data_IF_848151562046
#
_entry.id   IF_848151562046
#
_cell.length_a   1.000
_cell.length_b   1.000
_cell.length_c   1.000
_cell.angle_alpha   90.00
_cell.angle_beta   90.00
_cell.angle_gamma   90.00
#
_symmetry.space_group_name_H-M   'P 1'
#
loop_
_entity.id
_entity.type
_entity.pdbx_description
1 polymer ?
#
# COMPACT_ATOMS: atom_id res chain seq x y z
N UNK A 1 7.45 -28.57 -2.32
CA UNK A 1 7.10 -27.81 -1.26
C UNK A 1 6.15 -27.12 -0.87
N UNK A 2 5.99 -26.13 -1.91
CA UNK A 2 5.03 -25.32 -1.81
C UNK A 2 3.52 -25.78 -1.48
N UNK A 3 3.46 -27.13 -2.24
CA UNK A 3 1.84 -27.53 -2.38
C UNK A 3 1.99 -28.16 -1.25
N UNK A 4 2.46 -29.04 -0.24
CA UNK A 4 2.31 -29.56 0.63
C UNK A 4 1.77 -28.61 2.11
N UNK A 5 2.47 -27.37 2.24
CA UNK A 5 2.09 -25.86 2.23
C UNK A 5 0.88 -26.08 2.34
N UNK A 6 0.63 -25.59 1.15
CA UNK A 6 -1.01 -25.31 0.88
C UNK A 6 -2.38 -26.43 1.18
N UNK A 7 -1.81 -27.35 1.48
CA UNK A 7 -2.73 -28.43 1.16
C UNK A 7 -2.69 -29.02 3.24
N UNK A 8 -2.48 -28.06 3.87
CA UNK A 8 -3.87 -28.74 4.95
C UNK A 8 -3.10 -29.11 6.59
N UNK A 9 -2.04 -28.41 6.96
CA UNK A 9 -2.32 -28.23 8.08
C UNK A 9 -2.32 -26.45 8.71
N UNK A 10 -2.74 -26.33 10.36
CA UNK A 10 -2.80 -25.04 10.54
C UNK A 10 -1.54 -23.92 10.59
N UNK A 11 -0.26 -24.97 10.47
CA UNK A 11 0.95 -24.86 10.53
C UNK A 11 1.35 -23.77 9.03
N UNK A 12 0.58 -24.59 7.94
CA UNK A 12 0.78 -24.53 7.25
C UNK A 12 0.17 -23.44 6.05
N UNK A 13 -0.89 -23.00 6.72
CA UNK A 13 -1.72 -22.25 6.86
C UNK A 13 -1.13 -20.82 6.98
N UNK A 14 -1.08 -20.16 8.15
CA UNK A 14 0.10 -19.77 9.04
C UNK A 14 1.46 -18.94 8.70
N UNK A 15 1.77 -20.05 7.92
CA UNK A 15 3.05 -19.73 7.25
C UNK A 15 3.00 -19.32 5.62
N UNK A 16 1.86 -19.42 4.82
CA UNK A 16 1.71 -19.15 3.65
C UNK A 16 2.49 -18.04 3.25
N UNK A 17 2.36 -16.57 4.24
CA UNK A 17 3.04 -15.63 3.93
C UNK A 17 4.37 -15.20 3.94
N UNK A 18 4.84 -16.05 4.54
CA UNK A 18 6.46 -16.50 5.14
C UNK A 18 6.76 -17.79 4.59
N UNK A 19 6.67 -18.40 3.58
CA UNK A 19 7.01 -19.24 3.32
C UNK A 19 8.71 -18.83 2.30
N UNK A 20 8.79 -17.80 1.75
CA UNK A 20 9.81 -17.42 1.09
C UNK A 20 11.13 -16.78 2.09
N UNK A 21 10.41 -16.49 3.41
CA UNK A 21 11.73 -16.00 4.40
C UNK A 21 12.27 -17.30 5.59
N UNK A 22 12.12 -18.85 4.78
CA UNK A 22 12.59 -19.70 5.47
C UNK A 22 13.66 -20.46 4.79
N UNK A 23 13.63 -19.96 3.44
CA UNK A 23 14.34 -20.58 1.92
C UNK A 23 16.06 -20.22 2.41
N UNK A 24 16.80 -22.01 2.22
CA UNK A 24 18.12 -21.40 2.89
C UNK A 24 18.97 -21.20 1.06
N UNK A 25 20.04 -21.04 1.04
CA UNK A 25 20.82 -19.84 0.31
C UNK A 25 20.69 -21.45 -0.99
N UNK A 26 21.20 -22.33 -0.75
CA UNK A 26 21.12 -23.38 -1.86
C UNK A 26 19.65 -23.71 -2.06
N UNK A 27 18.50 -23.81 -1.30
CA UNK A 27 17.09 -23.49 -1.97
C UNK A 27 16.88 -22.59 -3.09
N UNK A 28 16.95 -21.32 -2.83
CA UNK A 28 17.36 -20.53 -3.35
C UNK A 28 18.32 -20.42 -5.17
N UNK A 29 19.29 -20.84 -4.89
CA UNK A 29 20.02 -21.55 -6.51
C UNK A 29 19.37 -22.96 -7.00
N UNK A 30 18.32 -23.33 -6.49
CA UNK A 30 17.87 -24.81 -6.49
C UNK A 30 16.29 -23.77 -7.39
N UNK A 31 15.60 -23.35 -6.68
CA UNK A 31 14.73 -22.42 -7.58
C UNK A 31 15.12 -21.97 -8.56
N UNK A 32 16.27 -21.23 -8.75
CA UNK A 32 16.70 -20.58 -9.61
C UNK A 32 17.09 -21.53 -10.93
N UNK A 33 17.84 -22.55 -10.62
CA UNK A 33 18.14 -23.87 -11.60
C UNK A 33 16.57 -24.31 -12.30
N UNK A 34 15.92 -24.48 -11.44
CA UNK A 34 14.54 -24.94 -11.83
C UNK A 34 13.67 -23.67 -12.54
N UNK A 35 13.63 -22.27 -12.29
CA UNK A 35 13.54 -21.51 -13.35
C UNK A 35 13.65 -21.17 -14.48
N UNK A 36 15.28 -21.95 -14.80
CA UNK A 36 15.50 -21.69 -16.08
C UNK A 36 15.24 -23.36 -17.25
N UNK A 37 14.45 -24.00 -16.59
CA UNK A 37 14.32 -25.68 -16.64
C UNK A 37 12.42 -26.07 -17.09
N UNK A 38 11.97 -25.42 -16.17
CA UNK A 38 10.64 -25.55 -15.82
C UNK A 38 9.76 -24.75 -17.06
N UNK A 39 8.65 -25.06 -17.94
CA UNK A 39 7.75 -24.05 -18.64
C UNK A 39 6.90 -23.51 -17.62
N UNK A 40 6.59 -22.03 -17.61
CA UNK A 40 5.84 -21.10 -17.68
C UNK A 40 5.11 -20.34 -18.48
N UNK A 41 3.86 -20.65 -17.92
CA UNK A 41 2.53 -20.14 -19.11
C UNK A 41 2.39 -18.96 -17.47
N UNK A 42 1.65 -17.93 -18.05
CA UNK A 42 0.92 -16.57 -17.53
C UNK A 42 0.20 -15.96 -18.25
N UNK A 43 -1.61 -16.40 -17.73
CA UNK A 43 -2.54 -16.18 -18.71
C UNK A 43 -3.36 -14.75 -17.36
N UNK A 44 -4.55 -14.34 -18.07
CA UNK A 44 -5.44 -13.38 -17.47
C UNK A 44 -6.93 -14.61 -16.72
N UNK A 45 -6.77 -14.55 -15.48
CA UNK A 45 -7.61 -15.25 -14.96
C UNK A 45 -8.95 -15.21 -15.84
N UNK A 46 -10.16 -15.97 -16.42
CA UNK A 46 -11.10 -15.92 -16.50
C UNK A 46 -12.41 -15.43 -16.08
N UNK A 47 -12.56 -15.56 -14.69
CA UNK A 47 -13.28 -14.69 -13.92
C UNK A 47 -13.37 -13.36 -13.16
N UNK A 48 -14.45 -12.68 -13.61
CA UNK A 48 -14.35 -10.97 -13.39
C UNK A 48 -14.55 -11.05 -11.90
N UNK A 49 -13.20 -11.91 -11.23
CA UNK A 49 -13.13 -11.14 -10.05
C UNK A 49 -12.02 -9.95 -9.85
N UNK A 50 -12.41 -9.31 -8.89
CA UNK A 50 -11.23 -7.72 -8.91
C UNK A 50 -9.53 -8.85 -8.40
N UNK A 51 -9.85 -9.97 -7.33
CA UNK A 51 -8.66 -10.13 -6.89
C UNK A 51 -8.62 -12.27 -7.63
N UNK A 52 -7.89 -12.32 -8.20
CA UNK A 52 -8.30 -13.82 -8.59
C UNK A 52 -6.73 -14.59 -8.92
N UNK A 53 -6.30 -15.70 -8.19
CA UNK A 53 -5.01 -15.71 -8.04
C UNK A 53 -5.38 -17.36 -8.64
N UNK A 54 -4.98 -17.75 -9.81
CA UNK A 54 -4.91 -19.44 -10.17
C UNK A 54 -3.54 -20.21 -10.30
N UNK A 55 -3.19 -21.24 -9.17
CA UNK A 55 -1.46 -21.55 -10.06
C UNK A 55 -1.93 -22.53 -9.53
N UNK A 56 -1.64 -22.93 -11.01
CA UNK A 56 -1.37 -24.83 -11.56
C UNK A 56 0.16 -25.45 -11.44
N UNK A 57 0.40 -26.23 -10.91
CA UNK A 57 1.33 -27.35 -11.31
C UNK A 57 1.44 -28.04 -11.54
N UNK A 58 2.27 -28.96 -12.58
CA UNK A 58 2.25 -30.44 -13.54
C UNK A 58 3.49 -30.54 -13.57
N UNK A 59 3.59 -32.13 -12.74
CA UNK A 59 4.93 -33.18 -13.18
C UNK A 59 4.49 -34.52 -13.52
N UNK A 60 4.99 -34.90 -14.92
CA UNK A 60 4.28 -36.15 -15.56
C UNK A 60 3.06 -35.96 -15.39
N UNK A 61 2.44 -36.68 -14.72
CA UNK A 61 0.51 -37.40 -15.24
C UNK A 61 0.24 -36.80 -13.67
N UNK A 62 1.10 -36.07 -12.45
CA UNK A 62 0.16 -35.70 -11.73
C UNK A 62 0.58 -33.85 -11.49
N UNK A 63 -0.61 -33.46 -11.26
CA UNK A 63 -1.32 -32.15 -11.27
C UNK A 63 -1.75 -31.80 -9.77
N UNK A 64 -1.02 -30.20 -9.59
CA UNK A 64 -2.36 -29.86 -8.08
C UNK A 64 -2.46 -28.30 -8.85
N UNK A 65 -3.56 -27.90 -8.14
CA UNK A 65 -4.19 -26.11 -8.39
C UNK A 65 -4.60 -25.87 -7.64
N UNK A 66 -4.25 -24.48 -6.76
CA UNK A 66 -5.09 -23.78 -5.93
C UNK A 66 -5.48 -22.52 -6.36
N UNK A 67 -6.74 -22.16 -6.22
CA UNK A 67 -7.01 -21.04 -6.26
C UNK A 67 -7.51 -19.93 -5.54
N UNK A 68 -6.97 -18.33 -5.38
CA UNK A 68 -7.25 -17.81 -4.31
C UNK A 68 -8.30 -16.65 -4.78
N UNK A 69 -9.29 -16.02 -4.26
CA UNK A 69 -9.88 -15.13 -4.31
C UNK A 69 -10.41 -13.87 -3.47
N UNK A 70 -10.38 -12.90 -3.46
CA UNK A 70 -10.98 -11.74 -2.75
C UNK A 70 -9.86 -11.33 -1.70
N UNK A 71 -9.21 -11.86 -1.37
CA UNK A 71 -8.45 -11.87 -0.41
C UNK A 71 -7.01 -12.58 -0.89
N UNK A 72 -5.73 -12.13 0.19
CA UNK A 72 -4.22 -12.93 -0.15
C UNK A 72 -4.49 -14.55 0.54
N UNK A 73 -5.21 -14.49 1.70
CA UNK A 73 -5.81 -16.06 2.48
C UNK A 73 -6.86 -16.30 2.18
N UNK A 74 -7.63 -15.75 0.88
CA UNK A 74 -9.08 -16.77 1.01
C UNK A 74 -8.94 -18.08 -0.14
N UNK A 75 -8.77 -18.66 0.06
CA UNK A 75 -8.16 -20.12 -1.08
C UNK A 75 -9.94 -20.39 -0.88
N UNK A 76 -9.90 -20.81 -2.77
CA UNK A 76 -11.60 -21.02 -2.57
C UNK A 76 -11.38 -22.42 -3.03
N UNK A 77 -10.12 -22.92 -3.70
CA UNK A 77 -10.14 -24.39 -4.32
C UNK A 77 -8.99 -24.92 -4.34
N UNK A 78 -8.82 -26.02 -3.66
CA UNK A 78 -7.74 -26.97 -3.97
C UNK A 78 -7.49 -28.13 -5.05
N UNK A 79 -7.34 -28.55 -5.68
CA UNK A 79 -7.64 -29.93 -6.57
C UNK A 79 -6.27 -30.46 -6.81
N UNK A 80 -5.87 -31.90 -6.75
CA UNK A 80 -5.39 -32.77 -6.97
C UNK A 80 -5.59 -33.57 -8.11
N UNK A 81 -4.74 -33.94 -9.11
CA UNK A 81 -4.53 -35.10 -10.14
C UNK A 81 -6.26 -34.91 -10.68
N UNK A 82 -6.96 -33.50 -11.04
CA UNK A 82 -8.28 -33.47 -11.10
C UNK A 82 -9.63 -33.63 -10.29
N UNK A 83 -9.42 -34.06 -8.88
CA UNK A 83 -10.07 -34.18 -7.84
C UNK A 83 -9.74 -33.12 -6.96
N UNK A 84 -11.40 -32.41 -6.71
CA UNK A 84 -11.08 -31.33 -5.53
C UNK A 84 -11.19 -31.87 -4.46
N UNK A 85 -10.31 -31.42 -3.64
CA UNK A 85 -9.74 -31.63 -2.59
C UNK A 85 -10.45 -30.53 -1.62
N UNK A 86 -10.42 -29.23 -2.09
CA UNK A 86 -11.06 -28.57 -1.17
C UNK A 86 -12.04 -27.60 -2.19
N UNK A 87 -13.21 -26.93 -1.89
CA UNK A 87 -14.35 -26.16 -2.50
C UNK A 87 -15.41 -25.17 -1.10
N UNK A 88 -14.84 -23.84 -1.66
CA UNK A 88 -15.57 -22.82 -0.89
C UNK A 88 -16.13 -21.86 -1.56
N UNK A 89 -17.67 -21.76 -1.83
CA UNK A 89 -18.01 -20.81 -2.47
C UNK A 89 -17.92 -19.63 -2.26
N UNK A 90 -16.88 -18.47 -3.38
CA UNK A 90 -17.30 -16.93 -3.37
C UNK A 90 -17.34 -16.09 -4.25
N UNK A 91 -18.55 -15.55 -3.86
CA UNK A 91 -19.10 -14.34 -4.52
C UNK A 91 -18.68 -12.90 -3.94
N UNK A 92 -17.92 -12.22 -4.85
CA UNK A 92 -17.76 -10.85 -4.89
C UNK A 92 -18.62 -9.87 -4.18
N UNK A 93 -19.81 -10.03 -3.75
CA UNK A 93 -20.94 -9.21 -2.09
C UNK A 93 -20.02 -9.50 -0.88
N UNK A 94 -19.67 -8.22 -0.93
CA UNK A 94 -19.14 -7.82 0.58
C UNK A 94 -18.88 -8.75 1.69
N UNK A 95 -17.97 -9.17 2.14
CA UNK A 95 -17.39 -10.01 3.05
C UNK A 95 -18.06 -9.70 4.20
N UNK A 96 -18.94 -10.63 4.91
CA UNK A 96 -19.98 -10.27 5.89
C UNK A 96 -18.78 -9.93 7.12
N UNK A 97 -17.77 -9.80 7.21
CA UNK A 97 -17.14 -9.84 8.44
C UNK A 97 -16.04 -8.28 7.83
N UNK A 98 -16.73 -7.30 6.66
CA UNK A 98 -15.78 -6.01 6.65
C UNK A 98 -16.03 -5.61 7.77
N UNK A 99 -15.02 -4.40 8.77
CA UNK A 99 -15.23 -3.28 9.41
C UNK A 99 -16.03 -2.04 8.35
N UNK A 100 -16.98 -1.93 9.54
CA UNK A 100 -17.71 -1.05 8.71
C UNK A 100 -16.84 0.60 8.65
N UNK A 101 -16.93 0.99 7.39
CA UNK A 101 -15.82 2.01 7.25
C UNK A 101 -16.39 3.63 6.91
N UNK A 102 -18.20 3.09 7.02
CA UNK A 102 -19.24 4.40 6.60
C UNK A 102 -19.00 5.32 7.85
N UNK A 103 -18.27 4.80 9.22
CA UNK A 103 -17.87 6.38 9.91
C UNK A 103 -16.87 6.69 9.38
N UNK A 104 -15.76 6.24 8.47
CA UNK A 104 -14.54 7.27 8.47
C UNK A 104 -15.11 8.37 7.47
N UNK A 105 -15.17 9.71 8.28
CA UNK A 105 -15.02 10.66 7.92
C UNK A 105 -13.64 11.58 8.18
N UNK A 106 -13.31 12.99 7.42
CA UNK A 106 -11.95 13.46 7.68
C UNK A 106 -12.30 14.06 9.17
N UNK A 107 -13.59 14.77 9.29
CA UNK A 107 -14.37 15.55 10.68
C UNK A 107 -13.92 13.94 11.92
N UNK A 108 -14.28 13.25 11.62
CA UNK A 108 -14.30 11.84 12.82
C UNK A 108 -12.81 11.28 12.87
N UNK A 109 -11.69 11.28 12.03
CA UNK A 109 -10.83 10.77 12.22
C UNK A 109 -9.95 11.73 12.91
N UNK A 110 -10.35 12.98 12.92
CA UNK A 110 -9.86 13.72 13.77
C UNK A 110 -9.73 13.84 15.12
N UNK A 111 -11.67 14.04 14.98
CA UNK A 111 -12.01 13.80 16.23
C UNK A 111 -11.70 12.54 17.08
N UNK A 112 -11.17 11.64 16.53
CA UNK A 112 -10.77 9.98 17.59
C UNK A 112 -9.65 10.47 17.71
N UNK A 113 -8.59 11.10 16.73
CA UNK A 113 -6.86 11.22 17.09
C UNK A 113 -7.25 12.40 18.18
N UNK A 114 -7.42 12.87 18.35
CA UNK A 114 -7.59 13.91 19.56
C UNK A 114 -8.15 13.17 20.74
N UNK A 115 -9.06 12.07 20.95
CA UNK A 115 -9.49 12.26 22.36
C UNK A 115 -9.36 10.43 22.30
N UNK A 116 -8.47 9.70 21.15
CA UNK A 116 -8.35 8.35 21.49
C UNK A 116 -7.14 8.26 22.58
N UNK A 117 -7.51 7.08 23.54
CA UNK A 117 -5.99 7.00 25.01
C UNK A 117 -5.19 6.15 24.41
N UNK A 118 -4.07 6.64 24.20
CA UNK A 118 -2.79 6.21 23.23
C UNK A 118 -2.43 4.86 23.25
N UNK A 119 -3.14 4.16 25.10
CA UNK A 119 -2.93 3.08 25.34
C UNK A 119 -3.07 1.90 24.36
N UNK A 120 -4.37 2.38 23.89
CA UNK A 120 -5.32 1.43 23.03
C UNK A 120 -4.43 1.42 21.36
N UNK A 121 -3.97 2.66 21.06
CA UNK A 121 -3.02 2.52 19.70
C UNK A 121 -1.59 2.61 19.95
N UNK A 122 -0.53 2.45 20.80
CA UNK A 122 0.58 2.56 20.65
C UNK A 122 1.64 1.38 20.43
N UNK A 123 0.89 0.37 20.37
CA UNK A 123 1.53 -0.77 20.32
C UNK A 123 1.57 -1.69 18.86
N UNK A 124 0.87 -0.70 17.99
CA UNK A 124 0.36 -0.67 16.63
C UNK A 124 1.28 -0.06 16.48
N UNK A 125 1.47 1.41 16.86
CA UNK A 125 1.74 2.36 16.21
C UNK A 125 3.28 2.37 16.74
N UNK A 126 4.02 2.22 17.42
CA UNK A 126 4.98 1.80 18.03
C UNK A 126 5.72 0.70 17.09
N UNK A 127 5.13 -0.25 17.09
CA UNK A 127 5.53 -1.35 15.71
C UNK A 127 5.84 -0.67 14.22
N UNK A 128 4.65 -0.11 13.51
CA UNK A 128 5.40 0.94 12.82
C UNK A 128 6.29 1.74 12.28
N UNK A 129 6.49 2.62 13.97
CA UNK A 129 7.68 3.16 14.01
C UNK A 129 8.80 2.73 13.49
N UNK A 130 9.13 1.50 14.93
CA UNK A 130 10.25 0.63 14.89
C UNK A 130 10.38 0.18 13.42
N UNK A 131 9.71 -0.61 12.85
CA UNK A 131 10.12 -1.87 11.73
C UNK A 131 10.00 -0.50 9.92
N UNK A 132 9.14 0.49 10.27
CA UNK A 132 9.07 0.94 8.99
C UNK A 132 10.52 2.26 8.82
N UNK A 133 10.80 2.66 10.06
CA UNK A 133 12.24 3.40 10.35
C UNK A 133 13.35 2.60 9.51
N UNK A 134 13.14 1.33 10.24
CA UNK A 134 14.43 0.31 10.48
C UNK A 134 14.73 0.12 9.02
N UNK A 135 13.66 -0.28 8.08
CA UNK A 135 14.12 -0.68 6.67
C UNK A 135 13.86 0.55 5.64
N UNK A 136 13.56 2.13 6.28
CA UNK A 136 14.34 3.18 5.40
C UNK A 136 15.42 3.28 5.62
N UNK A 137 16.46 3.59 7.32
CA UNK A 137 17.70 3.83 7.42
C UNK A 137 17.93 2.31 6.14
N UNK A 138 17.99 0.92 6.41
CA UNK A 138 18.59 0.14 5.78
C UNK A 138 18.60 0.32 4.07
N UNK A 139 17.29 0.91 3.41
CA UNK A 139 17.26 1.21 2.12
C UNK A 139 18.27 2.39 2.01
N UNK A 140 18.54 3.16 2.96
CA UNK A 140 19.65 4.60 2.77
C UNK A 140 21.09 3.49 2.81
N UNK A 141 21.31 2.87 2.99
CA UNK A 141 22.67 2.39 3.33
C UNK A 141 22.70 1.56 2.25
N UNK A 142 22.29 0.67 2.37
CA UNK A 142 22.45 -0.23 1.28
C UNK A 142 22.14 -0.08 -0.34
N UNK A 143 22.39 -1.43 -1.05
CA UNK A 143 22.00 -0.79 -2.98
C UNK A 143 20.99 -1.46 -3.12
N UNK A 144 19.73 -1.14 -3.22
CA UNK A 144 18.82 -1.23 -3.40
C UNK A 144 17.63 -0.80 -4.48
N UNK A 145 17.96 -1.82 -5.65
CA UNK A 145 16.76 -1.13 -6.51
C UNK A 145 17.08 -0.10 -7.38
N UNK A 146 16.60 1.23 -7.92
CA UNK A 146 17.11 2.19 -8.66
C UNK A 146 17.44 3.46 -7.36
N UNK A 147 17.87 2.87 -6.07
CA UNK A 147 18.12 4.21 -5.00
C UNK A 147 17.64 5.38 -4.85
N UNK A 148 16.46 5.00 -5.34
CA UNK A 148 15.60 6.73 -5.01
C UNK A 148 15.59 7.39 -4.06
N UNK A 149 15.67 6.74 -2.67
CA UNK A 149 15.68 8.05 -1.49
C UNK A 149 17.20 7.82 -1.31
N UNK A 150 18.07 7.57 -1.52
CA UNK A 150 19.74 8.25 -1.59
C UNK A 150 19.60 8.99 -2.99
N UNK A 151 19.13 8.85 -4.20
CA UNK A 151 19.31 9.95 -4.85
C UNK A 151 18.92 11.17 -4.80
N UNK A 152 17.36 11.11 -4.21
CA UNK A 152 16.99 12.20 -3.52
C UNK A 152 17.39 13.40 -3.02
N UNK A 153 18.39 12.53 -1.88
CA UNK A 153 18.95 13.58 -0.73
C UNK A 153 20.29 13.95 -1.42
N UNK A 154 21.13 13.02 -2.30
CA UNK A 154 22.34 13.81 -3.12
C UNK A 154 21.71 14.81 -3.91
N UNK A 155 20.66 14.74 -4.78
CA UNK A 155 20.37 15.70 -5.78
C UNK A 155 20.08 16.67 -5.54
N UNK A 156 18.87 16.52 -4.07
CA UNK A 156 18.31 17.79 -3.34
C UNK A 156 18.61 18.61 -2.13
N UNK A 157 19.33 17.88 -1.27
CA UNK A 157 20.21 18.19 -0.25
C UNK A 157 19.13 17.30 0.67
N UNK A 158 19.38 17.86 1.87
CA UNK A 158 19.19 17.82 3.78
C UNK A 158 17.92 18.29 4.03
N UNK A 159 17.35 18.84 3.78
CA UNK A 159 15.87 19.82 3.69
C UNK A 159 14.94 18.59 4.43
N UNK A 160 14.35 18.92 5.90
CA UNK A 160 12.83 17.91 6.28
C UNK A 160 12.05 17.54 4.71
N UNK A 161 12.02 18.19 4.17
CA UNK A 161 11.06 18.02 2.62
C UNK A 161 11.72 16.87 1.75
N UNK A 162 13.14 16.99 1.94
CA UNK A 162 13.10 16.03 1.05
C UNK A 162 13.85 14.75 1.65
N UNK A 163 14.09 15.04 3.24
CA UNK A 163 13.92 13.64 4.49
C UNK A 163 12.81 13.30 3.84
N UNK A 164 11.75 13.49 4.00
CA UNK A 164 10.63 13.20 4.32
C UNK A 164 10.21 11.92 3.19
N UNK A 165 10.74 12.31 1.67
CA UNK A 165 10.43 11.95 0.51
C UNK A 165 11.40 10.62 0.46
N UNK A 166 12.51 10.64 0.83
CA UNK A 166 13.47 10.23 0.69
C UNK A 166 13.37 8.61 1.76
N UNK A 167 13.28 8.81 3.04
CA UNK A 167 12.63 8.03 3.69
C UNK A 167 11.97 6.78 3.57
N UNK A 168 10.44 7.54 2.99
CA UNK A 168 9.58 6.84 2.73
C UNK A 168 10.13 6.00 1.00
N UNK A 169 10.75 6.51 0.01
CA UNK A 169 11.06 5.88 -1.17
C UNK A 169 12.82 4.93 -0.46
N UNK A 170 13.07 4.79 0.25
CA UNK A 170 14.58 3.63 0.56
C UNK A 170 13.81 2.82 0.96
N UNK A 171 12.72 2.98 1.60
CA UNK A 171 12.20 1.75 2.66
C UNK A 171 11.60 0.89 1.54
N UNK A 172 10.56 1.81 0.84
CA UNK A 172 9.99 0.91 -0.61
C UNK A 172 11.58 0.74 -1.35
N UNK A 173 12.27 0.97 -1.78
CA UNK A 173 13.95 0.51 -2.61
C UNK A 173 14.03 -0.95 -1.84
N UNK A 174 14.32 -1.10 -0.53
CA UNK A 174 14.96 -1.73 -0.02
C UNK A 174 13.38 -2.98 -0.13
N UNK A 175 12.56 -2.50 0.20
CA UNK A 175 11.17 -3.70 0.44
C UNK A 175 11.11 -3.92 -1.19
N UNK A 176 11.29 -3.77 -1.83
CA UNK A 176 10.26 -4.01 -3.41
C UNK A 176 11.58 -4.84 -4.22
N UNK A 177 13.35 -4.44 -3.64
CA UNK A 177 14.18 -5.74 -4.19
C UNK A 177 15.04 -6.45 -2.86
N UNK A 178 14.30 -6.99 -1.95
CA UNK A 178 14.52 -8.12 -1.44
C UNK A 178 14.83 -8.12 0.00
N UNK A 179 14.96 -6.82 0.63
CA UNK A 179 15.33 -6.40 2.16
C UNK A 179 14.27 -7.58 2.68
N UNK A 180 14.89 -8.78 3.70
CA UNK A 180 14.17 -9.22 5.10
C UNK A 180 13.40 -8.21 5.99
N UNK A 181 14.01 -7.68 6.45
CA UNK A 181 13.46 -6.24 7.45
C UNK A 181 11.63 -6.30 7.27
N UNK A 182 11.03 -6.30 8.40
CA UNK A 182 9.45 -6.41 8.37
C UNK A 182 8.71 -4.70 8.05
N UNK A 183 7.56 -4.72 7.62
CA UNK A 183 7.03 -3.52 7.43
C UNK A 183 5.65 -3.94 8.26
N UNK A 184 5.64 -2.43 8.74
CA UNK A 184 3.92 -2.18 8.77
C UNK A 184 2.57 -1.83 8.17
N UNK A 185 1.88 -2.85 7.54
CA UNK A 185 1.80 -2.31 6.15
C UNK A 185 0.30 -1.24 6.83
N UNK A 186 -0.42 -0.91 5.34
CA UNK A 186 -1.47 0.19 5.63
C UNK A 186 -2.58 -0.16 4.20
N UNK A 187 -3.43 -0.73 4.25
CA UNK A 187 -4.78 -1.22 3.40
C UNK A 187 -4.13 -2.42 2.47
N UNK A 188 -3.65 -2.99 3.36
CA UNK A 188 -2.92 -4.76 2.43
C UNK A 188 -1.65 -4.25 2.16
N UNK A 189 -0.81 -3.49 2.26
CA UNK A 189 0.14 -2.62 1.36
C UNK A 189 1.19 -2.06 1.87
N UNK A 190 2.52 -2.59 2.35
CA UNK A 190 3.84 -2.26 2.41
C UNK A 190 3.92 -1.12 2.20
N UNK A 191 4.04 -0.95 1.12
CA UNK A 191 4.78 0.88 0.49
C UNK A 191 3.49 2.12 0.89
N UNK A 192 2.18 1.44 1.00
CA UNK A 192 1.33 2.39 1.65
C UNK A 192 1.76 2.18 3.07
N UNK A 193 2.19 1.63 3.48
CA UNK A 193 2.23 1.90 5.27
C UNK A 193 3.76 2.18 5.30
N UNK A 194 4.65 2.04 4.49
CA UNK A 194 5.90 2.87 4.62
C UNK A 194 5.65 4.79 4.69
N UNK A 195 5.16 5.05 3.23
CA UNK A 195 3.75 6.25 2.73
C UNK A 195 3.79 6.68 3.31
N UNK A 196 2.41 6.62 4.64
CA UNK A 196 1.66 7.36 5.36
C UNK A 196 2.60 6.97 6.67
N UNK A 197 3.90 6.71 6.97
CA UNK A 197 4.08 6.73 8.20
C UNK A 197 5.02 7.32 8.22
N UNK A 198 6.44 7.06 7.16
CA UNK A 198 7.45 7.74 7.30
C UNK A 198 7.58 9.36 7.09
N UNK A 199 6.77 10.28 6.30
CA UNK A 199 7.28 11.58 6.36
C UNK A 199 6.81 11.85 7.49
N UNK A 200 5.35 11.45 8.45
CA UNK A 200 5.42 12.07 9.73
C UNK A 200 6.03 11.84 10.95
N UNK A 201 6.96 10.86 10.74
CA UNK A 201 8.20 10.35 11.55
C UNK A 201 9.14 11.68 11.54
N UNK A 202 9.65 11.26 10.01
CA UNK A 202 10.57 12.68 9.89
C UNK A 202 10.48 13.91 10.40
N UNK A 203 9.25 14.54 10.12
CA UNK A 203 8.51 15.79 10.35
C UNK A 203 8.47 15.94 12.01
N UNK A 204 8.18 14.54 13.22
CA UNK A 204 8.12 14.67 14.16
C UNK A 204 9.21 14.72 14.88
N UNK A 205 10.52 14.28 14.52
CA UNK A 205 11.43 13.91 14.80
C UNK A 205 12.47 15.92 14.40
N UNK A 206 11.64 16.27 13.35
CA UNK A 206 12.77 17.58 13.44
C UNK A 206 11.99 18.15 13.72
N UNK A 207 10.31 18.37 14.17
CA UNK A 207 9.54 19.50 15.23
C UNK A 207 9.90 19.25 16.48
N UNK A 208 10.48 18.00 16.97
CA UNK A 208 10.68 17.44 18.20
C UNK A 208 9.29 17.23 19.12
N UNK A 209 8.07 17.39 18.76
CA UNK A 209 7.36 16.87 19.31
C UNK A 209 7.11 15.55 20.30
N UNK A 210 6.47 15.73 20.91
CA UNK A 210 6.14 14.31 22.12
C UNK A 210 5.80 12.93 21.09
N UNK A 211 5.95 11.60 22.12
CA UNK A 211 5.61 10.97 21.42
C UNK A 211 4.12 10.66 21.01
N UNK A 212 3.71 11.13 22.29
CA UNK A 212 1.78 11.63 22.23
C UNK A 212 1.55 12.05 20.98
N UNK A 213 2.39 12.87 20.67
CA UNK A 213 1.59 14.20 19.33
C UNK A 213 2.16 12.87 17.96
N UNK A 214 3.32 12.25 18.09
CA UNK A 214 3.29 11.67 16.77
C UNK A 214 2.38 10.05 16.78
N UNK A 215 2.16 9.86 18.12
CA UNK A 215 1.29 8.58 17.69
C UNK A 215 -0.26 9.43 17.18
N UNK A 216 -0.73 10.40 17.84
CA UNK A 216 -1.88 10.93 17.32
C UNK A 216 -1.58 11.36 15.94
N UNK A 217 -0.39 11.61 15.32
CA UNK A 217 -0.58 12.07 13.83
C UNK A 217 -0.45 11.04 13.33
N UNK A 218 0.22 10.11 13.55
CA UNK A 218 -0.21 9.09 12.71
C UNK A 218 -1.03 7.95 12.90
N UNK A 219 -2.21 8.50 13.89
CA UNK A 219 -3.50 8.29 13.85
C UNK A 219 -4.42 8.11 12.63
N UNK A 220 -4.08 10.08 12.94
CA UNK A 220 -4.58 10.53 11.17
C UNK A 220 -4.24 10.30 9.79
N UNK A 221 -2.99 9.83 9.97
CA UNK A 221 -2.35 9.48 8.33
C UNK A 221 -2.83 8.57 8.20
N UNK A 222 -2.69 7.48 9.06
CA UNK A 222 -3.29 6.08 8.81
C UNK A 222 -4.80 6.08 8.56
N UNK A 223 -5.55 6.78 9.49
CA UNK A 223 -7.15 6.40 8.98
C UNK A 223 -7.58 7.52 7.88
N UNK A 224 -6.77 8.55 7.14
CA UNK A 224 -6.55 8.94 6.21
C UNK A 224 -6.58 8.22 4.85
N UNK A 225 -5.43 7.69 4.76
CA UNK A 225 -5.24 6.88 3.74
C UNK A 225 -6.25 5.28 3.67
N UNK A 226 -6.40 4.57 4.79
CA UNK A 226 -8.03 3.65 5.11
C UNK A 226 -9.12 4.59 4.51
N UNK A 227 -9.29 5.62 4.75
CA UNK A 227 -10.48 6.29 3.79
C UNK A 227 -10.47 6.49 2.66
N UNK A 228 -9.34 7.13 2.24
CA UNK A 228 -9.29 7.21 0.67
C UNK A 228 -9.52 6.01 0.17
N UNK A 229 -8.32 4.78 0.29
CA UNK A 229 -8.43 3.78 -0.22
C UNK A 229 -9.89 2.47 -0.36
N UNK A 230 -10.66 2.94 0.94
CA UNK A 230 -11.87 2.30 0.79
C UNK A 230 -12.94 2.55 -0.49
N UNK A 231 -13.08 3.79 -1.16
CA UNK A 231 -13.45 4.37 -1.98
C UNK A 231 -12.58 3.60 -3.66
N UNK A 232 -11.38 3.79 -3.38
CA UNK A 232 -10.40 2.97 -4.32
C UNK A 232 -10.86 1.84 -4.59
N UNK A 233 -10.86 0.88 -3.33
CA UNK A 233 -10.88 -1.08 -3.71
C UNK A 233 -9.53 -0.88 -3.36
N UNK A 234 -9.58 -2.71 -3.33
CA UNK A 234 -8.94 -3.44 -2.81
C UNK A 234 -7.75 -3.58 -4.05
N UNK A 235 -8.23 -3.11 -4.88
CA UNK A 235 -7.10 -3.82 -6.38
C UNK A 235 -7.60 -2.32 -7.10
N UNK A 236 -7.08 -1.56 -7.48
CA UNK A 236 -7.08 -1.20 -9.00
C UNK A 236 -5.72 -0.16 -9.66
N UNK A 237 -5.82 0.33 -10.63
CA UNK A 237 -4.88 0.19 -11.47
C UNK A 237 -4.46 2.24 -10.92
N UNK A 238 -5.38 2.22 -10.26
CA UNK A 238 -4.96 3.75 -9.08
C UNK A 238 -4.17 3.21 -8.19
N UNK A 239 -2.93 4.53 -8.17
CA UNK A 239 -1.94 3.58 -6.80
C UNK A 239 -2.03 4.30 -5.82
N UNK A 240 -2.23 3.22 -4.82
CA UNK A 240 -2.27 3.52 -3.64
C UNK A 240 -1.22 4.66 -2.75
N UNK A 241 -0.30 4.99 -3.70
CA UNK A 241 0.80 5.54 -3.20
C UNK A 241 0.33 7.27 -2.88
N UNK A 242 -0.82 7.77 -3.45
CA UNK A 242 -1.38 8.70 -3.71
C UNK A 242 -2.45 8.91 -2.40
N UNK A 243 -3.46 7.84 -1.92
CA UNK A 243 -3.75 7.79 -0.66
C UNK A 243 -3.01 7.83 0.37
N UNK A 244 -1.96 7.05 0.25
CA UNK A 244 -1.17 7.09 1.76
C UNK A 244 -0.17 8.62 1.79
N UNK A 245 0.39 9.20 0.35
CA UNK A 245 0.83 10.47 0.46
C UNK A 245 0.27 11.79 1.07
N UNK A 246 -1.35 11.46 0.59
CA UNK A 246 -2.46 12.70 0.70
C UNK A 246 -2.68 12.01 2.56
N UNK A 247 -2.78 10.73 3.27
CA UNK A 247 -2.12 10.86 4.27
C UNK A 247 -1.44 10.94 5.19
N UNK A 248 -0.39 11.26 4.58
CA UNK A 248 1.24 11.30 5.48
C UNK A 248 1.20 13.32 5.55
N UNK A 249 0.43 13.50 4.29
CA UNK A 249 0.71 15.31 4.70
C UNK A 249 -0.45 15.70 5.19
N UNK A 250 -1.58 14.87 5.61
CA UNK A 250 -3.18 15.44 6.90
C UNK A 250 -2.00 15.12 8.06
N UNK A 251 -1.36 13.57 8.66
CA UNK A 251 -0.68 13.79 9.52
C UNK A 251 0.51 14.95 9.85
N UNK A 252 1.19 15.44 9.10
CA UNK A 252 1.83 16.39 8.94
C UNK A 252 1.28 18.35 9.31
N UNK A 253 0.37 18.07 8.81
CA UNK A 253 -0.41 18.53 8.87
C UNK A 253 -0.67 19.37 10.38
N UNK A 254 -1.42 17.78 10.66
CA UNK A 254 -1.93 17.90 12.43
C UNK A 254 -0.79 18.34 13.20
N UNK A 255 0.50 17.64 13.16
CA UNK A 255 2.01 17.88 13.68
C UNK A 255 1.79 19.58 14.07
N UNK A 256 1.58 19.77 12.66
CA UNK A 256 1.77 22.05 12.91
C UNK A 256 0.65 22.23 13.51
N UNK A 257 -0.21 22.10 14.13
CA UNK A 257 -1.50 22.24 14.40
C UNK A 257 -2.75 22.49 14.17
N UNK A 258 -2.93 22.20 12.59
CA UNK A 258 -3.59 21.57 11.66
C UNK A 258 -5.39 21.33 12.14
N UNK A 259 -6.38 21.68 12.01
CA UNK A 259 -7.30 20.93 13.00
C UNK A 259 -8.38 20.42 11.03
N UNK A 260 -9.47 20.84 11.31
CA UNK A 260 -10.83 19.91 10.06
C UNK A 260 -10.31 20.29 9.24
N UNK A 261 -10.14 21.66 9.43
CA UNK A 261 -10.28 22.60 7.89
C UNK A 261 -8.67 22.66 6.97
N UNK A 262 -7.89 23.06 8.14
CA UNK A 262 -6.50 22.88 7.20
C UNK A 262 -6.37 21.50 6.68
N UNK A 263 -6.59 20.21 7.55
CA UNK A 263 -6.36 19.00 6.78
C UNK A 263 -6.79 18.85 5.77
N UNK A 264 -8.56 18.93 5.86
CA UNK A 264 -9.33 18.93 4.60
C UNK A 264 -8.90 19.76 3.17
N UNK A 265 -8.58 20.31 3.05
CA UNK A 265 -7.96 21.82 2.11
C UNK A 265 -6.82 20.72 1.82
N UNK A 266 -5.66 20.31 3.01
CA UNK A 266 -4.36 19.59 2.40
C UNK A 266 -4.76 18.33 1.68
N UNK A 267 -5.91 17.53 1.74
CA UNK A 267 -6.02 16.42 1.52
C UNK A 267 -6.76 16.91 -0.48
N UNK A 268 -7.50 18.00 -0.34
CA UNK A 268 -7.79 18.21 -1.59
C UNK A 268 -6.61 18.47 -2.33
N UNK A 269 -5.73 19.49 -1.83
CA UNK A 269 -4.80 20.16 -2.84
C UNK A 269 -3.95 18.69 -3.37
N UNK A 270 -3.58 17.98 -2.43
CA UNK A 270 -2.99 16.95 -2.55
C UNK A 270 -3.41 15.79 -3.85
N UNK A 271 -5.22 15.56 -3.17
CA UNK A 271 -5.70 14.56 -4.64
C UNK A 271 -5.72 15.60 -5.92
N UNK A 272 -5.92 16.51 -5.90
CA UNK A 272 -5.86 17.40 -7.02
C UNK A 272 -4.79 17.30 -7.73
N UNK A 273 -3.33 17.34 -6.62
CA UNK A 273 -2.09 17.47 -7.76
C UNK A 273 -1.86 16.01 -8.19
N UNK A 274 -2.09 14.99 -7.90
CA UNK A 274 -2.03 13.30 -7.72
C UNK A 274 -2.36 12.32 -8.06
N UNK A 275 -4.00 12.87 -9.02
CA UNK A 275 -4.95 11.89 -8.59
C UNK A 275 -4.66 11.39 -10.40
N UNK A 276 -3.52 11.08 -11.02
CA UNK A 276 -3.46 9.93 -11.83
C UNK A 276 -2.14 9.03 -11.77
N UNK A 277 -1.82 8.74 -11.16
CA UNK A 277 -0.87 7.87 -10.94
C UNK A 277 -1.20 6.79 -11.16
N UNK A 278 -0.48 5.91 -12.07
CA UNK A 278 -0.66 4.26 -12.64
C UNK A 278 -0.32 3.19 -11.41
N UNK A 279 -0.74 2.48 -11.28
CA UNK A 279 -0.16 1.12 -10.05
C UNK A 279 -0.32 0.05 -11.61
N UNK A 280 0.82 -0.02 -12.01
CA UNK A 280 1.33 -1.42 -12.91
C UNK A 280 2.15 -2.40 -11.94
N UNK A 281 2.08 -2.84 -10.68
CA UNK A 281 2.63 -3.65 -9.73
C UNK A 281 3.28 -3.16 -8.94
N UNK A 282 3.82 -4.22 -8.14
CA UNK A 282 5.26 -4.35 -7.07
C UNK A 282 6.61 -4.19 -7.92
N UNK A 283 7.03 -2.91 -7.54
CA UNK A 283 8.34 -3.30 -8.00
C UNK A 283 9.48 -1.94 -8.25
N UNK A 284 10.67 -1.93 -8.56
CA UNK A 284 11.46 -1.18 -8.17
C UNK A 284 10.75 0.50 -8.34
N UNK A 285 10.54 0.58 -9.21
CA UNK A 285 9.74 1.98 -9.60
C UNK A 285 8.64 2.66 -8.70
N UNK A 286 8.28 1.74 -7.42
CA UNK A 286 7.27 2.14 -6.64
C UNK A 286 8.16 2.87 -5.57
N UNK A 287 8.88 3.11 -5.44
CA UNK A 287 9.79 3.80 -4.37
C UNK A 287 9.99 5.68 -5.44
N UNK A 288 10.09 5.34 -6.53
CA UNK A 288 9.86 7.02 -6.86
C UNK A 288 8.48 7.31 -7.32
N UNK A 289 7.51 6.47 -6.98
CA UNK A 289 6.42 6.73 -7.31
C UNK A 289 5.70 7.46 -5.99
N UNK A 290 5.91 6.51 -4.87
CA UNK A 290 6.07 7.12 -3.35
C UNK A 290 6.57 8.37 -2.91
N UNK A 291 8.03 8.90 -3.60
CA UNK A 291 8.47 10.41 -3.47
C UNK A 291 7.66 10.88 -4.56
N UNK A 292 6.65 11.10 -5.41
CA UNK A 292 5.55 11.84 -6.19
C UNK A 292 4.82 12.15 -5.43
N UNK A 293 3.98 11.23 -4.46
CA UNK A 293 2.98 11.09 -3.72
C UNK A 293 3.47 11.79 -2.71
N UNK A 294 4.53 11.95 -1.73
CA UNK A 294 4.61 12.41 -0.80
C UNK A 294 5.41 13.65 -1.32
N UNK A 295 5.68 14.38 -2.19
CA UNK A 295 5.58 15.37 -2.81
C UNK A 295 4.35 16.66 -2.82
N UNK A 296 3.60 15.41 -3.52
CA UNK A 296 2.23 16.48 -4.01
C UNK A 296 1.40 16.61 -2.50
N UNK A 297 1.57 15.16 -1.78
CA UNK A 297 0.89 15.71 -0.45
C UNK A 297 1.73 16.89 0.06
N UNK A 298 2.64 17.25 0.30
CA UNK A 298 3.56 18.29 1.24
C UNK A 298 3.48 19.22 0.81
N UNK A 299 3.49 19.58 -0.91
CA UNK A 299 2.86 20.48 -1.86
C UNK A 299 1.79 20.96 -1.10
N UNK A 300 0.28 19.93 -1.27
CA UNK A 300 -0.88 20.34 -0.84
C UNK A 300 -0.97 20.74 0.73
N UNK A 301 -0.02 20.84 1.19
CA UNK A 301 -0.17 21.22 2.75
C UNK A 301 0.64 22.30 2.72
N UNK A 302 2.09 22.61 1.84
CA UNK A 302 2.52 24.34 2.02
C UNK A 302 1.34 25.24 1.13
N UNK A 303 0.50 24.82 0.22
CA UNK A 303 -0.46 25.48 -0.21
C UNK A 303 -1.20 25.89 0.70
N UNK A 304 -1.99 25.07 1.64
CA UNK A 304 -2.70 25.31 2.80
C UNK A 304 -2.17 26.50 3.28
N UNK A 305 -0.79 26.11 3.99
CA UNK A 305 0.01 26.92 4.80
C UNK A 305 -0.29 28.62 4.17
N UNK A 306 -0.01 28.63 3.06
CA UNK A 306 -0.36 30.19 2.34
C UNK A 306 -1.38 30.54 2.12
N UNK A 307 -2.39 30.02 2.35
CA UNK A 307 -3.46 30.10 2.22
C UNK A 307 -4.37 30.18 0.85
N UNK A 308 -3.76 29.05 0.10
CA UNK A 308 -4.32 28.64 -1.07
C UNK A 308 -4.81 27.25 -1.64
N UNK A 309 -5.69 27.29 -2.54
CA UNK A 309 -5.99 25.92 -2.20
C UNK A 309 -6.87 26.12 -3.53
N UNK A 310 -7.32 24.22 -4.47
CA UNK A 310 -8.25 24.02 -5.30
C UNK A 310 -9.59 24.48 -4.66
N UNK A 311 -10.23 24.77 -5.70
CA UNK A 311 -12.46 25.36 -5.31
C UNK A 311 -12.68 23.85 -6.07
N UNK A 312 -14.15 23.68 -5.87
CA UNK A 312 -15.11 23.32 -5.99
C UNK A 312 -15.52 23.94 -7.70
N UNK A 313 -15.41 23.10 -8.68
CA UNK A 313 -15.16 23.46 -10.15
C UNK A 313 -13.87 23.35 -10.87
N UNK A 314 -12.70 22.90 -9.80
CA UNK A 314 -11.54 22.80 -10.58
C UNK A 314 -11.30 21.20 -11.19
N UNK A 315 -11.78 20.86 -12.07
CA UNK A 315 -11.89 19.22 -12.54
C UNK A 315 -12.74 18.50 -11.91
N UNK A 316 -12.19 17.39 -10.98
CA UNK A 316 -12.32 16.12 -10.14
C UNK A 316 -13.20 17.28 -8.46
N UNK A 317 -11.80 17.86 -8.06
CA UNK A 317 -12.37 18.71 -7.05
C UNK A 317 -13.93 19.21 -7.11
N UNK A 318 -14.58 18.99 -5.91
CA UNK A 318 -16.22 19.03 -6.07
C UNK A 318 -15.97 20.00 -4.31
N UNK A 319 -17.66 20.74 -4.07
CA UNK A 319 -16.97 20.84 -3.12
C UNK A 319 -17.53 20.27 -1.16
N UNK A 320 -16.78 20.39 -0.69
CA UNK A 320 -16.11 19.53 0.27
C UNK A 320 -15.21 18.51 0.33
N UNK A 321 -14.59 18.02 1.01
CA UNK A 321 -13.43 16.89 1.46
C UNK A 321 -14.15 15.58 0.97
N UNK A 322 -15.04 15.17 1.68
CA UNK A 322 -15.30 14.07 1.19
C UNK A 322 -16.34 13.51 0.17
N UNK A 323 -16.64 14.53 -0.39
CA UNK A 323 -17.24 14.34 -1.84
C UNK A 323 -16.19 14.02 -3.24
N UNK A 324 -14.84 15.05 -2.89
CA UNK A 324 -14.03 14.95 -3.63
C UNK A 324 -13.07 13.71 -3.73
N UNK A 325 -13.36 12.98 -2.54
CA UNK A 325 -12.59 12.13 -2.04
C UNK A 325 -13.32 10.78 -2.83
N UNK A 326 -14.94 10.86 -2.51
CA UNK A 326 -15.87 10.04 -3.35
C UNK A 326 -15.74 10.27 -4.92
N UNK A 327 -15.32 11.06 -5.46
CA UNK A 327 -15.16 11.30 -7.26
C UNK A 327 -14.09 10.78 -7.33
N UNK A 328 -12.32 10.78 -6.77
CA UNK A 328 -11.45 9.86 -6.67
C UNK A 328 -11.87 8.26 -6.52
N UNK A 329 -12.72 7.84 -5.40
CA UNK A 329 -12.99 6.43 -5.26
C UNK A 329 -13.82 6.10 -7.04
N UNK A 330 -14.94 7.07 -7.56
CA UNK A 330 -15.61 6.71 -8.42
C UNK A 330 -14.73 6.61 -9.57
N UNK A 331 -13.49 7.13 -9.30
CA UNK A 331 -12.20 7.58 -10.65
C UNK A 331 -11.50 6.18 -10.60
N UNK A 332 -10.96 5.96 -9.73
CA UNK A 332 -10.31 4.72 -9.37
C UNK A 332 -11.17 3.36 -9.38
N UNK A 333 -12.16 3.25 -8.84
CA UNK A 333 -12.71 1.90 -9.06
C UNK A 333 -13.82 1.74 -10.12
N UNK A 334 -14.01 2.85 -10.64
CA UNK A 334 -14.74 2.33 -11.93
C UNK A 334 -14.08 3.07 -13.54
N UNK A 335 -14.11 4.35 -13.45
CA UNK A 335 -12.85 4.69 -14.55
C UNK A 335 -11.53 4.16 -14.67
N UNK A 336 -11.05 3.30 -13.88
CA UNK A 336 -9.98 2.83 -14.39
C UNK A 336 -9.64 1.27 -14.43
N UNK A 337 -11.15 1.01 -14.57
CA UNK A 337 -11.24 -0.81 -14.80
C UNK A 337 -10.75 -1.26 -16.42
N UNK A 338 -10.42 -0.78 -17.52
CA UNK A 338 -10.65 -0.74 -18.43
C UNK A 338 -8.93 -0.46 -18.28
N UNK A 339 -8.19 0.30 -17.67
CA UNK A 339 -6.79 0.79 -17.75
C UNK A 339 -6.19 -0.25 -16.70
N UNK A 340 -6.89 -1.11 -15.74
CA UNK A 340 -6.13 -2.19 -15.28
C UNK A 340 -6.20 -3.48 -15.69
N UNK A 341 -7.00 -3.80 -16.83
CA UNK A 341 -7.26 -4.32 -18.13
C UNK A 341 -5.96 -4.58 -18.72
N UNK A 342 -5.72 -3.47 -19.60
CA UNK A 342 -4.96 -2.76 -20.46
C UNK A 342 -3.61 -3.37 -19.91
N UNK A 343 -3.55 -2.94 -18.32
CA UNK A 343 -1.82 -3.32 -17.99
C UNK A 343 -1.46 -4.89 -17.86
N UNK A 344 -2.57 -5.59 -17.50
CA UNK A 344 -2.55 -6.88 -17.51
C UNK A 344 -2.03 -7.24 -18.56
N UNK A 345 -2.53 -7.30 -19.56
CA UNK A 345 -2.45 -7.20 -21.09
C UNK A 345 -1.41 -7.20 -21.40
N UNK A 346 -0.83 -5.88 -21.41
CA UNK A 346 0.57 -5.46 -21.63
C UNK A 346 1.95 -6.45 -20.80
N UNK A 347 1.41 -6.55 -19.36
CA UNK A 347 2.64 -7.55 -18.30
C UNK A 347 2.35 -8.78 -19.23
N UNK A 348 1.59 -9.55 -19.46
CA UNK A 348 1.65 -10.82 -20.00
C UNK A 348 2.19 -10.68 -21.48
N UNK A 349 2.35 -9.42 -22.20
CA UNK A 349 2.21 -9.64 -23.61
C UNK A 349 1.36 -10.16 -24.41
N UNK A 350 0.06 -10.02 -24.51
CA UNK A 350 -1.17 -10.55 -25.20
C UNK A 350 -1.21 -9.13 -25.84
N UNK A 351 -1.09 -9.44 -27.01
CA UNK A 351 -1.44 -8.42 -28.08
C UNK A 351 -2.85 -8.51 -29.06
#
# INVERSE_FOLDING_TARGET
>A
EIMPSLVGSEMCIRDRLQVLASLTPEQVDAVGAYLQQAAFTVRRADKDYVFDIQVRVTAGADSASVEIAGYHTNVIRIEKNGVVQFHKDYQESGSQHATDRSLLTVEQIIAFANEVDIADVQETLQRQIDYNWAIAEEGLRGDYGANIGRILLQSYGMSIHNRAKAYAAAGSDARMNGCDLPVVINSGSGNQGLTASLPVIVYAKELGVTQQMLYRALVVSNLVTIHLKTGIGSLSAYCGATAAGCGAAAGVTYLYGGQFREIAHTIVNAIAIDSGMICDGAKASCAAKIASAVEAGLLGMQMQMHESQFYGGDGIVVKGVENTIRNIGTLASEGMRETDRTIIRMMIQEH
#
